data_IF_203379317850
#
_entry.id   IF_203379317850
#
_cell.length_a   1.000
_cell.length_b   1.000
_cell.length_c   1.000
_cell.angle_alpha   90.00
_cell.angle_beta   90.00
_cell.angle_gamma   90.00
#
_symmetry.space_group_name_H-M   'P 1'
#
loop_
_entity.id
_entity.type
_entity.pdbx_description
1 polymer ?
#
# COMPACT_ATOMS: atom_id res chain seq x y z
N UNK A 1 -5.76 4.05 13.78
CA UNK A 1 -4.58 3.49 14.16
C UNK A 1 -3.66 2.05 13.70
N UNK A 2 -4.39 1.20 12.84
CA UNK A 2 -3.98 0.38 12.46
C UNK A 2 -2.68 0.47 11.53
N UNK A 3 -2.93 1.36 10.16
CA UNK A 3 -2.12 1.90 9.34
C UNK A 3 -0.88 2.38 10.28
N UNK A 4 -0.85 3.78 10.95
CA UNK A 4 0.35 3.98 12.11
C UNK A 4 1.20 2.41 12.36
N UNK A 5 0.34 1.62 12.72
CA UNK A 5 0.96 0.69 13.43
C UNK A 5 2.06 -0.09 12.12
N UNK A 6 1.31 -0.28 10.83
CA UNK A 6 2.14 -1.13 9.86
C UNK A 6 2.90 0.07 9.41
N UNK A 7 2.99 1.23 9.59
CA UNK A 7 4.23 2.08 8.92
C UNK A 7 5.05 2.10 10.04
N UNK A 8 5.00 2.42 11.53
CA UNK A 8 5.85 2.16 12.28
C UNK A 8 6.75 0.57 11.97
N UNK A 9 6.09 -0.60 12.20
CA UNK A 9 6.50 -2.05 12.14
C UNK A 9 7.03 -1.74 10.68
N UNK A 10 7.49 -1.71 9.55
CA UNK A 10 8.03 -1.48 8.53
C UNK A 10 9.01 -0.28 8.50
N UNK A 11 8.81 0.98 9.18
CA UNK A 11 9.97 1.75 9.79
C UNK A 11 10.61 1.85 10.74
N UNK A 12 10.76 0.45 11.40
CA UNK A 12 11.10 0.59 12.65
C UNK A 12 10.93 1.29 14.00
N UNK A 13 10.00 2.49 13.79
CA UNK A 13 10.11 3.51 14.24
C UNK A 13 9.26 3.09 15.83
N UNK A 14 9.52 3.93 16.08
CA UNK A 14 8.91 4.51 17.78
C UNK A 14 7.68 5.21 18.03
N UNK A 15 6.53 4.74 18.51
CA UNK A 15 5.22 5.33 18.37
C UNK A 15 4.69 5.84 19.97
N UNK A 16 4.18 7.10 20.11
CA UNK A 16 3.05 7.29 21.26
C UNK A 16 1.97 7.88 20.56
N UNK A 17 1.24 8.26 21.94
CA UNK A 17 -0.37 8.11 21.49
C UNK A 17 -1.20 8.06 20.29
N UNK A 18 -0.84 6.60 19.50
CA UNK A 18 -1.59 5.62 19.03
C UNK A 18 -3.02 5.23 19.19
N UNK A 19 -4.14 5.56 20.18
CA UNK A 19 -4.84 4.67 20.84
C UNK A 19 -6.43 5.92 20.25
N UNK A 20 -7.68 5.19 20.22
CA UNK A 20 -9.00 6.00 20.25
C UNK A 20 -8.72 6.84 20.91
N UNK A 21 -9.41 8.62 20.44
CA UNK A 21 -9.45 9.29 20.83
C UNK A 21 -8.62 10.14 21.08
N UNK A 22 -7.34 9.63 20.63
CA UNK A 22 -6.13 10.57 20.77
C UNK A 22 -6.25 11.92 19.85
N UNK A 23 -5.71 13.06 19.90
CA UNK A 23 -5.37 14.16 19.14
C UNK A 23 -4.13 14.49 19.01
N UNK A 24 -3.09 13.72 19.33
CA UNK A 24 -1.79 13.63 19.10
C UNK A 24 -1.12 12.28 19.23
N UNK A 25 -0.43 12.29 18.10
CA UNK A 25 0.87 11.03 18.00
C UNK A 25 2.47 11.84 17.98
N UNK A 26 3.32 11.03 17.89
CA UNK A 26 4.32 11.10 18.10
C UNK A 26 4.80 9.78 17.26
N UNK A 27 5.56 9.94 16.35
CA UNK A 27 6.02 8.84 15.30
C UNK A 27 7.65 8.94 15.03
N UNK A 28 8.54 7.99 15.71
CA UNK A 28 10.37 8.33 15.26
C UNK A 28 10.56 7.20 14.89
N UNK A 29 10.71 7.40 13.18
CA UNK A 29 11.49 5.99 12.59
C UNK A 29 13.04 6.17 12.78
N UNK A 30 12.92 4.67 12.82
CA UNK A 30 14.86 4.21 13.16
C UNK A 30 15.13 3.26 11.91
N UNK A 31 14.50 3.48 10.69
CA UNK A 31 14.90 2.80 9.58
C UNK A 31 14.06 1.38 8.80
N UNK A 32 14.41 2.17 7.63
CA UNK A 32 13.43 0.74 6.61
C UNK A 32 14.01 -0.72 6.77
N UNK A 33 13.57 -1.76 7.29
CA UNK A 33 14.32 -3.10 7.11
C UNK A 33 13.67 -3.80 6.05
N UNK A 34 14.16 -3.94 5.25
CA UNK A 34 13.31 -5.18 3.97
C UNK A 34 14.15 -6.45 4.00
N UNK A 35 13.82 -7.31 3.36
CA UNK A 35 12.49 -7.52 3.53
C UNK A 35 11.45 -7.38 4.44
N UNK A 36 10.10 -7.67 4.04
CA UNK A 36 9.36 -7.54 5.25
C UNK A 36 8.61 -8.90 4.74
N UNK A 37 7.59 -9.92 5.87
CA UNK A 37 6.56 -9.98 5.79
C UNK A 37 5.55 -9.50 6.80
N UNK A 38 4.61 -9.08 6.98
CA UNK A 38 3.98 -8.29 8.60
C UNK A 38 2.40 -8.40 7.72
N UNK A 39 1.56 -8.49 8.93
CA UNK A 39 0.05 -7.97 8.72
C UNK A 39 -0.63 -7.29 9.41
N UNK A 40 -1.76 -6.62 8.77
CA UNK A 40 -2.46 -5.56 8.88
C UNK A 40 -4.27 -6.13 9.11
N UNK A 41 -4.49 -6.01 10.37
CA UNK A 41 -5.62 -5.96 10.54
C UNK A 41 -6.81 -4.96 11.42
N UNK A 42 -7.82 -4.35 10.19
CA UNK A 42 -8.66 -3.14 10.55
C UNK A 42 -9.12 -4.00 11.45
N UNK A 43 -9.89 -5.22 11.19
CA UNK A 43 -11.19 -5.66 12.81
C UNK A 43 -12.27 -5.52 12.18
N UNK A 44 -12.13 -4.54 11.38
CA UNK A 44 -13.86 -4.08 10.68
C UNK A 44 -13.62 -3.41 9.21
N UNK A 45 -14.65 -2.76 8.26
CA UNK A 45 -14.37 -2.33 7.09
C UNK A 45 -12.95 -1.32 6.81
N UNK A 46 -12.61 -1.08 7.38
CA UNK A 46 -11.53 -0.16 7.35
C UNK A 46 -10.60 -0.74 5.96
N UNK A 47 -9.98 0.53 4.85
CA UNK A 47 -9.51 0.02 3.65
C UNK A 47 -8.15 -0.14 3.57
N UNK A 48 -8.18 -1.87 2.77
CA UNK A 48 -7.11 -2.52 2.71
C UNK A 48 -6.35 -1.86 1.29
N UNK A 49 -6.72 -0.62 0.77
CA UNK A 49 -6.45 0.10 0.00
C UNK A 49 -5.21 1.21 0.70
N UNK A 50 -6.29 1.54 1.62
CA UNK A 50 -5.33 2.96 2.64
C UNK A 50 -3.88 2.19 3.13
N UNK A 51 -4.40 0.85 3.45
CA UNK A 51 -3.14 0.51 4.23
C UNK A 51 -1.90 0.20 3.13
N UNK A 52 -2.33 -0.58 2.02
CA UNK A 52 -1.08 -0.50 0.64
C UNK A 52 -0.24 0.94 0.74
N UNK A 53 -1.41 1.92 0.21
CA UNK A 53 -0.95 3.34 0.36
C UNK A 53 -0.14 4.07 1.63
N UNK A 54 -0.11 3.68 2.34
CA UNK A 54 0.47 4.03 3.84
C UNK A 54 1.96 2.78 3.54
N UNK A 55 2.15 1.65 3.31
CA UNK A 55 3.19 1.10 3.46
C UNK A 55 4.33 1.42 2.08
N UNK A 56 3.52 1.49 1.00
CA UNK A 56 4.12 1.45 -0.48
C UNK A 56 5.68 2.61 -0.77
N UNK A 57 5.23 3.76 0.01
CA UNK A 57 6.38 4.72 -0.19
C UNK A 57 7.59 4.30 0.65
N UNK A 58 7.39 3.20 2.09
CA UNK A 58 8.29 2.85 2.82
C UNK A 58 9.09 1.44 1.73
N UNK A 59 8.28 0.88 1.57
CA UNK A 59 8.80 -0.10 0.82
C UNK A 59 9.66 -0.16 -0.60
N UNK A 60 8.80 1.14 -1.14
CA UNK A 60 9.68 1.46 -2.53
C UNK A 60 11.10 2.42 -2.15
N UNK A 61 11.30 2.63 -1.30
CA UNK A 61 12.11 3.66 -0.80
C UNK A 61 13.58 3.14 0.17
N UNK A 62 13.36 2.01 0.39
CA UNK A 62 13.74 1.67 1.70
C UNK A 62 15.95 1.75 1.12
N UNK A 63 16.61 2.18 1.81
CA UNK A 63 17.73 2.50 1.58
C UNK A 63 18.60 0.90 1.20
N UNK A 64 18.33 -0.43 2.47
CA UNK A 64 18.47 -1.47 1.54
C UNK A 64 17.85 -2.19 0.57
N UNK A 65 18.88 -2.89 -0.28
CA UNK A 65 18.47 -3.87 -1.33
C UNK A 65 18.21 -5.30 -0.85
N UNK A 66 17.02 -6.02 -0.82
CA UNK A 66 16.70 -7.36 -0.14
C UNK A 66 16.47 -7.74 -1.57
N UNK A 67 16.97 -9.15 -1.15
CA UNK A 67 17.24 -10.18 -1.95
C UNK A 67 15.75 -10.68 -2.56
N UNK A 68 14.75 -10.30 -1.43
CA UNK A 68 13.29 -11.26 -2.14
C UNK A 68 12.79 -9.70 -1.51
N UNK A 69 11.48 -10.02 -2.24
CA UNK A 69 10.22 -8.65 -2.28
C UNK A 69 9.63 -8.64 -0.80
N UNK A 70 9.01 -7.99 -0.57
CA UNK A 70 8.26 -7.37 1.02
C UNK A 70 7.08 -7.61 0.59
N UNK A 71 6.25 -8.43 1.84
CA UNK A 71 4.77 -8.92 1.43
C UNK A 71 3.96 -8.91 2.85
N UNK A 72 3.09 -8.26 2.48
CA UNK A 72 2.02 -7.54 3.28
C UNK A 72 0.50 -8.48 3.57
N UNK A 73 -0.09 -9.05 4.55
CA UNK A 73 -1.23 -9.62 4.61
C UNK A 73 -2.12 -8.39 5.06
N UNK A 74 -3.29 -8.14 4.32
CA UNK A 74 -4.10 -7.26 4.64
C UNK A 74 -5.67 -7.50 4.71
N UNK A 75 -5.93 -7.06 5.95
CA UNK A 75 -7.12 -7.58 6.28
C UNK A 75 -8.50 -6.45 6.12
N UNK A 76 -9.33 -5.80 5.84
CA UNK A 76 -10.17 -5.11 5.92
C UNK A 76 -11.32 -4.93 4.98
N UNK A 77 -11.90 -3.83 4.82
CA UNK A 77 -12.43 -3.49 3.13
C UNK A 77 -11.98 -3.22 1.97
N UNK A 78 -12.23 -4.49 1.09
CA UNK A 78 -11.23 -4.50 -0.21
C UNK A 78 -12.31 -3.09 -0.72
N UNK A 79 -13.44 -2.84 -0.42
CA UNK A 79 -14.49 -2.09 -1.14
C UNK A 79 -14.76 -1.03 -0.23
N UNK A 80 -14.16 -0.22 0.80
CA UNK A 80 -14.34 0.40 1.70
C UNK A 80 -15.28 1.74 1.03
N UNK A 81 -15.89 2.48 1.70
CA UNK A 81 -16.97 3.61 1.59
C UNK A 81 -15.47 4.95 1.58
N UNK A 82 -15.43 5.57 0.96
CA UNK A 82 -14.58 6.99 0.65
C UNK A 82 -13.67 6.70 0.61
N UNK A 83 -13.08 5.62 -0.08
CA UNK A 83 -11.47 4.99 -0.18
C UNK A 83 -11.54 4.46 -1.94
N UNK A 84 -10.27 4.24 -2.36
CA UNK A 84 -10.37 3.70 -3.89
C UNK A 84 -10.79 1.67 -3.10
N UNK A 85 -11.06 1.18 -4.40
CA UNK A 85 -11.31 -0.14 -4.06
C UNK A 85 -10.52 -0.68 -5.07
N UNK A 86 -9.97 -1.75 -3.92
CA UNK A 86 -8.94 -2.93 -4.33
C UNK A 86 -8.91 -3.13 -5.99
N UNK A 87 -9.63 -2.80 -7.28
CA UNK A 87 -9.71 -3.04 -8.65
C UNK A 87 -9.23 -1.55 -8.99
N UNK A 88 -9.00 -0.49 -8.74
CA UNK A 88 -8.24 0.51 -9.08
C UNK A 88 -6.82 0.06 -8.75
N UNK A 89 -6.91 -0.12 -7.48
CA UNK A 89 -5.29 -0.25 -6.94
C UNK A 89 -4.71 -1.41 -7.89
N UNK A 90 -5.26 -2.95 -8.07
CA UNK A 90 -5.21 -3.78 -8.85
C UNK A 90 -4.57 -3.13 -10.59
N UNK A 91 -5.64 -2.79 -11.32
CA UNK A 91 -5.56 -2.46 -12.72
C UNK A 91 -5.12 -0.90 -13.03
N UNK A 92 -5.39 0.13 -11.83
CA UNK A 92 -4.12 1.47 -12.53
C UNK A 92 -3.13 1.70 -11.72
N UNK A 93 -3.45 1.59 -10.17
CA UNK A 93 -1.79 2.12 -9.37
C UNK A 93 -1.18 0.66 -9.64
N UNK A 94 -0.84 -0.55 -9.64
CA UNK A 94 -0.53 -1.19 -9.89
C UNK A 94 0.05 -1.60 -11.15
N UNK A 95 -0.44 -1.28 -12.57
CA UNK A 95 -0.11 -1.24 -13.61
C UNK A 95 0.65 0.03 -13.99
N UNK A 96 0.47 1.51 -13.35
CA UNK A 96 1.25 2.14 -13.41
C UNK A 96 2.83 2.24 -12.81
N UNK A 97 2.72 1.56 -11.56
CA UNK A 97 4.11 1.01 -10.89
C UNK A 97 4.77 0.00 -11.70
N UNK A 98 3.92 -0.86 -12.49
CA UNK A 98 4.63 -1.53 -13.35
C UNK A 98 5.27 -1.05 -14.65
N UNK A 99 4.28 -0.22 -15.28
CA UNK A 99 4.67 -0.06 -16.82
C UNK A 99 5.79 2.05 -17.26
N UNK A 100 5.83 2.65 -15.65
CA UNK A 100 6.47 3.65 -15.67
C UNK A 100 7.43 3.57 -14.30
N UNK A 101 7.50 2.62 -13.63
CA UNK A 101 8.61 2.74 -12.74
C UNK A 101 9.46 1.22 -12.52
N UNK A 102 8.92 0.34 -13.90
CA UNK A 102 9.80 -1.00 -13.87
C UNK A 102 9.31 -1.86 -12.61
N UNK A 103 8.88 -1.69 -12.13
CA UNK A 103 7.94 -2.58 -10.96
C UNK A 103 7.51 -3.74 -11.06
N UNK A 104 7.30 -5.07 -10.43
CA UNK A 104 6.89 -6.16 -10.33
C UNK A 104 5.89 -6.04 -9.19
N UNK A 105 4.50 -5.60 -8.74
CA UNK A 105 3.81 -5.07 -8.08
C UNK A 105 2.99 -6.73 -8.00
N UNK A 106 2.89 -7.41 -7.08
CA UNK A 106 1.90 -8.66 -7.13
C UNK A 106 0.90 -8.14 -5.77
N UNK A 107 -0.56 -8.39 -6.16
CA UNK A 107 -1.58 -8.26 -5.68
C UNK A 107 -2.58 -9.01 -5.98
N UNK A 108 -2.58 -9.89 -4.32
CA UNK A 108 -3.61 -10.87 -4.70
C UNK A 108 -4.97 -10.80 -3.81
N UNK A 109 -5.91 -10.65 -4.18
CA UNK A 109 -7.61 -10.35 -3.41
C UNK A 109 -7.73 -12.45 -2.99
N UNK A 110 -7.66 -12.25 -2.13
CA UNK A 110 -7.95 -13.72 -1.19
C UNK A 110 -9.51 -13.96 -1.06
N UNK A 111 -9.85 -12.74 -0.69
CA UNK A 111 -11.06 -12.53 -0.22
C UNK A 111 -11.64 -11.27 -0.46
N UNK A 112 -12.99 -10.77 -0.81
CA UNK A 112 -13.71 -9.65 -0.53
C UNK A 112 -14.14 -8.78 0.60
N UNK A 113 -14.05 -7.66 0.83
CA UNK A 113 -14.98 -7.31 2.16
C UNK A 113 -15.52 -6.28 1.93
N UNK A 114 -16.80 -5.91 2.30
CA UNK A 114 -17.66 -4.90 1.79
C UNK A 114 -18.44 -4.35 3.59
N UNK A 115 -18.46 -3.16 3.22
CA UNK A 115 -18.80 -2.07 4.67
C UNK A 115 -20.63 -2.95 5.05
N UNK A 116 -20.56 -2.83 6.23
CA UNK A 116 -20.06 -2.53 7.21
C UNK A 116 -18.99 -3.28 8.22
N UNK A 117 -19.05 -4.54 7.41
CA UNK A 117 -18.28 -5.62 8.19
C UNK A 117 -17.27 -5.73 8.10
N UNK A 118 -16.47 -5.27 6.64
CA UNK A 118 -15.13 -5.48 6.31
C UNK A 118 -14.92 -6.89 5.67
N UNK A 119 -14.01 -8.35 6.25
CA UNK A 119 -13.41 -9.20 6.61
C UNK A 119 -12.70 -9.50 5.16
N UNK A 120 -12.21 -8.37 4.39
CA UNK A 120 -11.38 -9.12 3.58
C UNK A 120 -10.20 -9.24 3.60
N UNK A 121 -9.57 -9.58 2.73
CA UNK A 121 -8.44 -10.53 2.75
C UNK A 121 -6.83 -10.21 1.73
N UNK A 122 -6.56 -9.80 1.20
CA UNK A 122 -5.59 -9.34 0.02
C UNK A 122 -4.04 -9.68 0.85
N UNK A 123 -3.20 -10.45 -0.13
CA UNK A 123 -1.80 -10.29 -0.27
C UNK A 123 -1.10 -9.59 -1.00
N UNK A 124 -0.12 -8.05 -0.77
CA UNK A 124 0.42 -7.16 -1.46
C UNK A 124 1.96 -7.59 -0.86
N UNK A 125 2.75 -7.86 -2.31
CA UNK A 125 3.95 -8.10 -2.19
C UNK A 125 4.54 -7.17 -3.48
N UNK A 126 5.98 -6.48 -3.00
CA UNK A 126 6.85 -5.56 -3.70
C UNK A 126 8.08 -5.15 -3.49
N UNK A 127 8.79 -5.48 -4.56
CA UNK A 127 10.12 -4.99 -4.19
C UNK A 127 10.71 -3.50 -4.14
N UNK A 128 11.60 -3.43 -3.82
CA UNK A 128 12.44 -1.96 -3.24
C UNK A 128 12.79 -1.37 -5.02
N UNK A 129 12.17 0.11 -5.34
CA UNK A 129 12.63 0.77 -6.67
C UNK A 129 14.24 0.91 -6.33
N UNK A 130 14.64 0.17 -7.01
CA UNK A 130 16.20 -0.32 -7.33
C UNK A 130 16.97 1.68 -8.00
N UNK A 131 16.31 1.82 -9.17
CA UNK A 131 16.58 3.36 -9.50
C UNK A 131 15.03 4.08 -10.33
N UNK A 132 15.48 5.73 -9.48
CA UNK A 132 13.83 6.22 -10.06
C UNK A 132 14.40 7.11 -11.27
N UNK A 133 13.29 6.98 -12.42
CA UNK A 133 13.13 7.33 -13.54
C UNK A 133 12.12 8.51 -13.60
N UNK A 134 12.48 9.42 -14.10
CA UNK A 134 11.22 10.47 -14.44
C UNK A 134 10.12 10.15 -15.10
N UNK A 135 8.71 9.89 -15.09
CA UNK A 135 7.83 9.38 -15.19
C UNK A 135 7.19 11.30 -15.99
N UNK A 136 6.97 11.09 -17.49
CA UNK A 136 6.36 11.84 -17.79
C UNK A 136 5.23 11.63 -18.12
N UNK A 137 3.45 12.26 -17.69
CA UNK A 137 2.50 12.22 -18.57
C UNK A 137 1.81 12.51 -19.74
N UNK A 138 1.83 12.21 -20.87
CA UNK A 138 1.23 13.37 -21.66
C UNK A 138 -0.35 13.23 -21.16
N UNK A 139 -1.05 13.73 -22.26
CA UNK A 139 -2.47 13.92 -21.96
C UNK A 139 -3.01 12.65 -22.13
N UNK A 140 -4.14 12.07 -21.96
CA UNK A 140 -5.19 11.29 -22.63
C UNK A 140 -5.05 11.05 -24.11
N UNK A 141 -4.42 10.17 -24.44
CA UNK A 141 -3.98 10.31 -26.23
C UNK A 141 -5.93 9.92 -26.22
N UNK A 142 -6.18 10.89 -26.81
CA UNK A 142 -7.41 10.92 -27.84
C UNK A 142 -6.83 10.66 -29.33
N UNK A 143 -7.33 9.08 -29.58
CA UNK A 143 -7.03 8.90 -31.01
C UNK A 143 -7.27 9.66 -31.99
N UNK A 144 -6.72 10.11 -33.06
CA UNK A 144 -6.81 10.75 -34.41
C UNK A 144 -8.61 9.78 -34.52
N UNK A 145 -9.49 11.02 -34.66
CA UNK A 145 -10.71 10.25 -34.64
C UNK A 145 -11.35 11.07 -35.85
N UNK A 146 -10.26 10.85 -36.54
CA UNK A 146 -10.79 11.49 -38.05
C UNK A 146 -11.89 10.07 -38.83
N UNK A 147 -13.24 11.24 -38.75
CA UNK A 147 -13.90 10.51 -39.42
C UNK A 147 -15.13 11.80 -40.17
#
# INVERSE_FOLDING_TARGET
>A
MVGLRLAAEICSASISGNRVGSTNISFTPDGIRLPINASADTGTAGSTALLIQIALPCLLFSRNVPPEPSSLTLRGGTNALSAPQIDYTQHVLMHFLQHRLGLAPQLTIKRRGYYPKGGGEIVFALRRLAHSRSVMLRGTGAGDADM
#
